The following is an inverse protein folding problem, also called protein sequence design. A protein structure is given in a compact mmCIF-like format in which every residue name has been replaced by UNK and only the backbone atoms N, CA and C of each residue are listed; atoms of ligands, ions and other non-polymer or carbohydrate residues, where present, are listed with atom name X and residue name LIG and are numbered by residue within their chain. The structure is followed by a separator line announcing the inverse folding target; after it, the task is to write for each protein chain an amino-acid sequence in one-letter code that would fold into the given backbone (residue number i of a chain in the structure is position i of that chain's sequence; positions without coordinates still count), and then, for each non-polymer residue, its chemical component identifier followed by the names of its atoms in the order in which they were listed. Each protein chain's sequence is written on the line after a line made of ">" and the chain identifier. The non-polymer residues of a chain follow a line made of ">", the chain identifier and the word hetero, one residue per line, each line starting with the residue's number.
data_IF_096309889429
#
_entry.id   IF_096309889429
#
_cell.length_a   1.000
_cell.length_b   1.000
_cell.length_c   1.000
_cell.angle_alpha   90.00
_cell.angle_beta   90.00
_cell.angle_gamma   90.00
#
_symmetry.space_group_name_H-M   'P 1'
#
loop_
_entity.id
_entity.type
_entity.pdbx_description
1 polymer ?
#
# COMPACT_ATOMS: atom_id res chain seq x y z
N UNK A 1 -6.60 -2.08 -13.93
CA UNK A 1 -5.53 -2.67 -14.07
C UNK A 1 -4.88 -4.01 -13.19
N UNK A 2 -4.67 -5.09 -13.78
CA UNK A 2 -4.63 -6.21 -13.03
C UNK A 2 -3.69 -6.06 -11.23
N UNK A 3 -4.55 -6.37 -10.68
CA UNK A 3 -3.69 -6.66 -9.09
C UNK A 3 -3.08 -7.94 -8.83
N UNK A 4 -1.81 -8.04 -9.03
CA UNK A 4 -1.28 -9.44 -8.85
C UNK A 4 -0.81 -9.35 -7.61
N UNK A 5 -0.24 -10.49 -6.85
CA UNK A 5 0.01 -10.90 -5.83
C UNK A 5 1.45 -10.76 -5.59
N UNK A 6 2.22 -9.88 -4.41
CA UNK A 6 3.27 -9.29 -4.09
C UNK A 6 3.92 -10.07 -3.31
N UNK A 7 5.16 -10.01 -3.41
CA UNK A 7 5.92 -10.35 -2.85
C UNK A 7 6.93 -9.33 -2.03
N UNK A 8 6.97 -9.36 -0.62
CA UNK A 8 7.15 -7.98 0.47
C UNK A 8 8.48 -8.38 1.40
N UNK A 9 9.62 -7.86 1.70
CA UNK A 9 10.24 -8.09 2.99
C UNK A 9 9.35 -7.09 3.70
N UNK A 10 9.54 -7.47 5.39
CA UNK A 10 9.54 -7.03 6.48
C UNK A 10 10.30 -6.89 7.76
N UNK A 11 10.42 -6.31 8.07
CA UNK A 11 10.95 -6.08 9.69
C UNK A 11 10.08 -5.87 10.63
N UNK A 12 10.16 -6.87 11.70
CA UNK A 12 9.55 -6.68 12.88
C UNK A 12 10.82 -6.55 14.07
N UNK A 13 10.82 -5.31 14.91
CA UNK A 13 11.63 -4.92 15.49
C UNK A 13 11.72 -5.69 16.93
N UNK A 14 12.45 -6.39 17.10
CA UNK A 14 12.66 -7.50 19.31
C UNK A 14 11.83 -6.90 20.30
N UNK A 15 11.44 -5.79 20.03
CA UNK A 15 10.61 -5.17 21.33
C UNK A 15 9.22 -5.79 21.24
N UNK A 16 8.98 -5.84 22.22
CA UNK A 16 7.60 -6.51 22.90
C UNK A 16 6.33 -5.32 22.10
N UNK A 17 5.56 -5.99 21.44
CA UNK A 17 4.33 -5.23 20.69
C UNK A 17 5.37 -4.67 19.40
N UNK A 18 5.95 -4.87 19.15
CA UNK A 18 6.35 -4.06 18.07
C UNK A 18 5.82 -4.40 16.57
N UNK A 19 4.88 -3.50 16.00
CA UNK A 19 4.38 -3.71 14.43
C UNK A 19 5.76 -4.16 13.66
N UNK A 20 5.01 -5.10 12.96
CA UNK A 20 5.87 -5.67 11.19
C UNK A 20 5.95 -3.93 10.62
N UNK A 21 7.18 -3.91 9.82
CA UNK A 21 7.09 -2.77 8.84
C UNK A 21 7.58 -2.90 7.56
N UNK A 22 6.96 -2.47 6.68
CA UNK A 22 7.37 -2.80 5.07
C UNK A 22 8.45 -2.48 4.89
N UNK A 23 9.46 -2.64 4.50
CA UNK A 23 10.79 -2.58 3.88
C UNK A 23 10.98 -2.33 2.65
N UNK A 24 10.58 -3.52 1.89
CA UNK A 24 10.86 -3.36 0.39
C UNK A 24 9.89 -4.35 -0.38
N UNK A 25 9.61 -4.53 -1.96
CA UNK A 25 8.38 -4.95 -2.48
C UNK A 25 9.65 -5.62 -3.84
N UNK A 26 9.03 -6.65 -4.22
CA UNK A 26 9.74 -7.51 -5.63
C UNK A 26 9.97 -9.01 -5.58
N UNK A 27 9.85 -9.36 -6.80
CA UNK A 27 9.56 -10.59 -6.70
C UNK A 27 11.09 -11.76 -6.32
N UNK A 28 12.35 -11.35 -6.01
CA UNK A 28 13.75 -11.36 -5.86
C UNK A 28 13.84 -11.38 -4.09
N UNK A 29 12.87 -11.20 -3.39
CA UNK A 29 13.49 -10.85 -2.23
C UNK A 29 13.65 -12.04 -1.18
N UNK A 30 14.99 -11.93 -0.81
CA UNK A 30 15.16 -13.00 0.57
C UNK A 30 15.04 -12.18 1.44
N UNK A 31 14.75 -12.95 2.94
CA UNK A 31 14.94 -12.57 4.04
C UNK A 31 16.62 -12.63 4.62
N UNK A 32 17.34 -11.75 4.88
CA UNK A 32 18.28 -11.84 5.52
C UNK A 32 19.05 -13.31 6.04
N UNK A 33 19.66 -14.48 5.81
CA UNK A 33 19.74 -15.35 6.62
C UNK A 33 20.58 -15.50 8.20
N UNK A 34 20.74 -14.16 8.11
CA UNK A 34 21.98 -14.07 9.86
C UNK A 34 20.53 -13.43 10.75
N UNK A 35 21.08 -13.89 11.40
CA UNK A 35 19.97 -13.56 12.84
C UNK A 35 20.50 -12.18 12.78
N UNK A 36 19.23 -11.43 13.01
CA UNK A 36 19.34 -9.87 13.97
C UNK A 36 19.13 -9.72 15.03
N UNK A 37 19.92 -9.17 16.13
CA UNK A 37 19.48 -9.23 17.57
C UNK A 37 18.56 -8.18 17.54
N UNK A 38 18.24 -7.39 17.05
CA UNK A 38 17.62 -6.39 17.20
C UNK A 38 15.99 -6.68 16.55
N UNK A 39 15.79 -7.24 15.76
CA UNK A 39 14.63 -7.76 15.15
C UNK A 39 14.39 -8.78 14.27
N UNK A 40 13.45 -9.10 13.29
CA UNK A 40 13.49 -10.47 12.28
C UNK A 40 12.74 -9.83 10.53
N UNK A 41 13.66 -10.05 9.95
CA UNK A 41 13.14 -9.82 8.82
C UNK A 41 12.52 -11.15 8.03
N UNK A 42 11.37 -10.48 7.26
CA UNK A 42 10.59 -12.13 6.74
C UNK A 42 9.96 -11.99 5.79
N UNK A 43 10.39 -12.46 4.74
CA UNK A 43 9.57 -12.37 3.34
C UNK A 43 8.17 -12.99 3.89
N UNK A 44 7.30 -11.91 3.18
CA UNK A 44 6.05 -12.97 3.06
C UNK A 44 5.01 -12.53 1.76
N UNK A 45 4.19 -13.13 1.26
CA UNK A 45 3.34 -12.68 -0.07
C UNK A 45 2.03 -11.93 0.41
N UNK A 46 1.59 -11.00 -0.23
CA UNK A 46 0.40 -10.23 0.14
C UNK A 46 -0.66 -10.49 -1.15
N UNK A 47 -2.16 -11.02 -0.91
CA UNK A 47 -2.73 -11.31 -2.54
C UNK A 47 -3.79 -10.22 -1.84
N UNK A 48 -4.34 -9.68 -3.16
CA UNK A 48 -5.03 -8.47 -2.96
C UNK A 48 -6.61 -9.14 -2.45
N UNK A 49 -7.47 -8.45 -1.91
CA UNK A 49 -8.51 -8.77 -1.08
C UNK A 49 -9.83 -8.94 -2.25
N UNK A 50 -10.42 -9.92 -2.60
CA UNK A 50 -11.58 -9.98 -3.45
C UNK A 50 -12.27 -8.43 -3.42
N UNK A 51 -12.22 -7.52 -2.40
CA UNK A 51 -12.66 -6.01 -2.36
C UNK A 51 -11.85 -5.33 -3.56
N UNK A 52 -10.67 -5.17 -3.39
CA UNK A 52 -9.79 -4.75 -4.38
C UNK A 52 -9.84 -5.10 -5.68
N UNK A 53 -9.89 -6.72 -5.91
CA UNK A 53 -10.20 -7.04 -7.04
C UNK A 53 -11.51 -6.46 -7.63
N UNK A 54 -12.32 -6.17 -7.12
CA UNK A 54 -13.70 -6.00 -7.44
C UNK A 54 -13.77 -4.46 -8.13
N UNK A 55 -13.18 -3.51 -7.06
CA UNK A 55 -12.90 -2.21 -7.88
C UNK A 55 -11.93 -1.60 -9.07
N UNK A 56 -10.55 -2.71 -8.97
CA UNK A 56 -9.68 -2.77 -9.73
C UNK A 56 -10.27 -3.19 -11.16
N UNK A 57 -11.59 -3.98 -11.15
CA UNK A 57 -12.35 -4.43 -11.95
C UNK A 57 -13.18 -3.13 -12.66
N UNK A 58 -13.58 -2.66 -11.92
CA UNK A 58 -14.57 -1.65 -12.22
C UNK A 58 -13.56 -0.10 -12.66
N UNK A 59 -12.40 -0.14 -12.76
CA UNK A 59 -11.56 0.64 -13.01
C UNK A 59 -10.92 1.65 -11.87
N UNK A 60 -11.19 1.46 -10.85
CA UNK A 60 -10.75 1.88 -9.77
C UNK A 60 -9.40 2.59 -9.72
N UNK A 61 -8.93 3.56 -9.47
CA UNK A 61 -7.45 4.32 -9.30
C UNK A 61 -7.09 4.34 -7.58
N UNK A 62 -6.46 3.34 -7.32
CA UNK A 62 -5.42 3.65 -6.28
C UNK A 62 -4.49 4.72 -5.98
N UNK A 63 -4.76 5.21 -5.06
CA UNK A 63 -3.75 6.47 -4.74
C UNK A 63 -3.00 6.79 -3.25
N UNK A 64 -1.78 7.10 -2.73
CA UNK A 64 -1.61 7.38 -1.50
C UNK A 64 -1.46 8.83 -1.58
N UNK A 65 -2.65 9.42 -0.41
CA UNK A 65 -2.04 10.57 0.17
C UNK A 65 -0.95 11.32 0.25
N UNK A 66 -0.90 12.44 0.68
CA UNK A 66 0.63 13.52 1.14
C UNK A 66 0.76 12.86 2.16
N UNK A 67 0.23 11.77 3.42
CA UNK A 67 0.74 11.67 4.46
C UNK A 67 0.81 9.92 4.69
N UNK A 68 0.68 9.57 2.93
CA UNK A 68 0.69 8.55 3.02
C UNK A 68 0.32 7.35 2.80
N UNK A 69 -1.54 7.64 3.28
CA UNK A 69 -2.84 6.81 3.70
C UNK A 69 -3.66 6.87 2.00
N UNK A 70 -3.63 5.18 2.24
CA UNK A 70 -4.65 4.58 1.36
C UNK A 70 -5.59 5.04 0.54
N UNK A 71 -6.29 5.44 -0.58
CA UNK A 71 -7.12 5.74 -0.93
C UNK A 71 -7.42 5.15 -2.45
N UNK A 72 -8.98 4.80 -1.94
CA UNK A 72 -9.85 4.18 -3.23
C UNK A 72 -10.27 4.95 -4.15
N UNK A 73 -10.09 5.22 -5.79
CA UNK A 73 -11.12 6.34 -6.35
C UNK A 73 -11.86 5.82 -7.52
N UNK A 74 -13.06 5.48 -7.59
CA UNK A 74 -13.54 4.67 -8.44
C UNK A 74 -14.59 6.43 -8.77
N UNK A 75 -14.89 6.05 -10.69
CA UNK A 75 -15.72 7.52 -11.13
C UNK A 75 -15.82 8.99 -10.31
N UNK A 76 -14.26 9.24 -10.35
CA UNK A 76 -13.97 10.50 -9.47
C UNK A 76 -14.73 10.98 -8.04
N UNK A 77 -15.19 9.68 -7.46
CA UNK A 77 -15.73 9.62 -5.85
C UNK A 77 -14.78 8.41 -5.08
N UNK A 78 -14.36 9.11 -3.93
CA UNK A 78 -13.48 8.57 -2.75
C UNK A 78 -14.81 7.63 -2.56
N UNK A 79 -14.34 6.12 -2.77
CA UNK A 79 -14.71 4.34 -2.66
C UNK A 79 -14.38 4.18 -1.23
N UNK A 80 -13.03 4.51 -0.69
CA UNK A 80 -12.23 3.68 0.17
C UNK A 80 -11.46 4.38 0.85
N UNK A 81 -10.99 4.24 2.06
CA UNK A 81 -9.51 5.45 2.68
C UNK A 81 -8.89 4.53 4.13
N UNK A 82 -8.20 4.60 4.23
CA UNK A 82 -7.70 4.14 5.20
C UNK A 82 -7.41 5.35 6.67
N UNK A 83 -7.93 6.63 5.98
CA UNK A 83 -7.80 7.96 7.24
C UNK A 83 -9.09 8.02 7.50
N UNK A 84 -9.46 7.76 8.42
CA UNK A 84 -11.12 8.18 9.18
C UNK A 84 -11.76 9.38 8.82
N UNK A 85 -11.07 10.60 8.81
CA UNK A 85 -11.62 11.71 8.43
C UNK A 85 -11.93 11.72 6.89
N UNK A 86 -11.62 10.58 6.12
CA UNK A 86 -12.12 10.80 4.75
C UNK A 86 -13.36 9.88 4.50
N UNK A 87 -13.21 8.59 5.70
CA UNK A 87 -14.79 8.07 5.72
C UNK A 87 -15.86 8.76 6.57
N UNK A 88 -15.34 9.96 7.19
CA UNK A 88 -16.80 10.80 7.81
C UNK A 88 -17.03 11.66 7.21
N UNK A 89 -16.46 12.02 5.87
CA UNK A 89 -16.47 13.88 5.15
C UNK A 89 -17.26 13.12 4.06
N UNK A 90 -16.51 12.54 3.55
CA UNK A 90 -16.66 11.48 2.24
C UNK A 90 -17.60 10.45 1.93
N UNK A 91 -18.05 9.74 3.08
CA UNK A 91 -19.01 8.98 2.85
C UNK A 91 -18.05 7.24 2.46
N UNK A 92 -16.57 7.92 2.31
CA UNK A 92 -15.90 6.54 2.31
C UNK A 92 -15.84 5.48 3.21
N UNK A 93 -15.64 4.18 2.44
CA UNK A 93 -15.51 2.69 3.09
C UNK A 93 -14.11 2.49 3.83
N UNK A 94 -14.07 2.51 5.23
CA UNK A 94 -13.23 1.89 5.52
C UNK A 94 -12.46 0.77 5.17
N UNK A 95 -10.69 1.40 4.74
CA UNK A 95 -10.34 0.20 4.41
C UNK A 95 -9.45 -1.07 5.48
N UNK A 96 -9.61 -2.07 5.26
CA UNK A 96 -8.72 -2.63 6.47
C UNK A 96 -7.49 -2.93 6.33
N UNK A 97 -6.79 -3.72 7.53
CA UNK A 97 -5.21 -4.02 7.47
C UNK A 97 -4.52 -4.57 6.07
N UNK A 98 -5.27 -5.90 5.93
CA UNK A 98 -4.75 -5.99 4.82
C UNK A 98 -4.98 -5.87 3.25
N UNK A 99 -6.09 -4.96 2.70
CA UNK A 99 -5.78 -3.80 1.98
C UNK A 99 -5.13 -2.67 2.00
N UNK A 100 -4.80 -2.03 3.30
CA UNK A 100 -3.82 -1.24 3.09
C UNK A 100 -2.27 -1.71 2.96
N UNK A 101 -1.81 -2.77 3.55
CA UNK A 101 -0.60 -3.10 3.37
C UNK A 101 -0.42 -3.82 2.48
N UNK A 102 -1.32 -4.55 1.57
CA UNK A 102 -1.51 -4.64 0.09
C UNK A 102 -1.45 -3.35 -1.07
N UNK A 103 -2.27 -1.99 -0.82
CA UNK A 103 -2.09 -0.92 -1.61
C UNK A 103 -1.35 -0.11 -1.45
N UNK A 104 -0.30 -0.38 -0.06
CA UNK A 104 0.93 0.59 0.13
C UNK A 104 2.00 -0.16 -0.63
N UNK A 105 2.29 -1.70 -0.77
CA UNK A 105 2.78 -2.70 -1.01
C UNK A 105 3.19 -2.63 -3.28
N UNK A 106 1.78 -2.21 -3.46
CA UNK A 106 1.66 -2.33 -4.76
C UNK A 106 1.56 -0.79 -5.38
N UNK A 107 1.17 0.49 -4.18
CA UNK A 107 1.59 2.13 -5.03
C UNK A 107 3.73 2.07 -4.74
N UNK A 108 3.88 1.44 -3.83
CA UNK A 108 5.30 1.53 -3.47
C UNK A 108 6.45 0.56 -5.02
N UNK A 109 5.77 -0.86 -5.43
CA UNK A 109 6.37 -1.29 -6.32
C UNK A 109 6.10 -0.39 -8.11
N UNK A 110 4.81 0.41 -8.21
CA UNK A 110 4.90 1.28 -9.02
C UNK A 110 5.94 2.82 -9.01
N UNK A 111 6.50 2.44 -8.19
CA UNK A 111 7.69 3.79 -7.78
C UNK A 111 7.11 4.96 -7.20
N UNK A 112 5.35 4.64 -6.65
CA UNK A 112 4.86 5.65 -6.43
C UNK A 112 4.92 5.49 -5.24
N UNK A 113 5.30 6.71 -4.66
CA UNK A 113 5.71 7.61 -3.31
C UNK A 113 4.76 8.47 -2.47
N UNK A 114 4.65 8.68 -1.52
CA UNK A 114 3.88 9.58 -1.05
C UNK A 114 4.19 10.74 -1.32
N UNK A 115 5.57 10.92 -1.35
CA UNK A 115 6.52 12.23 -1.99
C UNK A 115 6.46 12.51 -3.37
N UNK A 116 6.17 11.26 -3.97
CA UNK A 116 5.51 11.80 -5.82
C UNK A 116 4.39 12.93 -5.90
N UNK A 117 5.16 14.18 -5.69
CA UNK A 117 4.30 15.32 -6.20
C UNK A 117 3.88 15.12 -7.71
N UNK A 118 2.01 15.33 -7.58
CA UNK A 118 1.89 14.86 -8.86
C UNK A 118 2.61 15.87 -10.03
N UNK A 119 3.05 15.23 -10.45
CA UNK A 119 3.60 15.68 -12.20
C UNK A 119 3.25 15.38 -12.56
N UNK A 120 1.63 16.25 -13.11
CA UNK A 120 0.40 17.01 -13.56
C UNK A 120 0.64 18.25 -13.59
N UNK A 121 1.52 19.07 -14.71
CA UNK A 121 1.06 19.57 -15.76
C UNK A 121 2.09 21.14 -15.94
N UNK A 122 2.95 21.32 -16.65
CA UNK A 122 3.41 22.69 -16.60
C UNK A 122 4.20 22.79 -17.90
N UNK A 123 4.25 22.75 -19.33
CA UNK A 123 4.81 23.71 -20.45
C UNK A 123 6.10 22.99 -20.37
N UNK A 124 6.44 22.68 -21.74
CA UNK A 124 7.76 22.90 -22.76
C UNK A 124 7.72 24.69 -23.14
N UNK A 125 8.65 25.53 -22.84
CA UNK A 125 9.10 26.19 -23.89
C UNK A 125 10.39 25.45 -24.39
#
# INVERSE_FOLDING_TARGET
>A
MPLPPLTVLTYTPGKPGAASRLVDVGDTLAAPAAACPHGVYQTRQLTPSARLLGWAREGARFELSRTGAARVWAEGRLQASECPRDCASAGAAALDHEDIAYLEAYLLSQGRSWNDTDTTQGGRP
#
